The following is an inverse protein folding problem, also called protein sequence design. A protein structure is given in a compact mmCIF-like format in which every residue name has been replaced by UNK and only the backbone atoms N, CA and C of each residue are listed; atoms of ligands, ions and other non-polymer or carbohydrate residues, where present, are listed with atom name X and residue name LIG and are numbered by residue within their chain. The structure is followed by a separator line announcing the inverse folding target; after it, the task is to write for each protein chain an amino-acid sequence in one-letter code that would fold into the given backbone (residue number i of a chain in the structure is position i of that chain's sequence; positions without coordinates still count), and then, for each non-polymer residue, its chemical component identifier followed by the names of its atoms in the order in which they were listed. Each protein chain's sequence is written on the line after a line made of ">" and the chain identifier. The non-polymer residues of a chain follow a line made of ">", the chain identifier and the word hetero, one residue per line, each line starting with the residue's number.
data_IF_098987375649
#
_entry.id   IF_098987375649
#
_cell.length_a   1.000
_cell.length_b   1.000
_cell.length_c   1.000
_cell.angle_alpha   90.00
_cell.angle_beta   90.00
_cell.angle_gamma   90.00
#
_symmetry.space_group_name_H-M   'P 1'
#
loop_
_entity.id
_entity.type
_entity.pdbx_description
1 polymer ?
#
# COMPACT_ATOMS: atom_id res chain seq x y z
N UNK A 1 21.40 12.91 -49.04
CA UNK A 1 21.20 11.27 -48.55
C UNK A 1 21.62 12.16 -46.86
N UNK A 2 20.73 12.38 -45.99
CA UNK A 2 20.18 12.47 -44.99
C UNK A 2 20.83 11.82 -43.53
N UNK A 3 21.29 11.38 -42.54
CA UNK A 3 21.72 11.03 -41.82
C UNK A 3 22.15 11.11 -40.36
N UNK A 4 21.26 10.63 -39.11
CA UNK A 4 21.49 11.32 -37.84
C UNK A 4 21.39 13.01 -37.55
N UNK A 5 20.63 13.50 -36.52
CA UNK A 5 20.54 12.69 -34.64
C UNK A 5 19.62 13.24 -34.52
N UNK A 6 19.27 12.79 -32.86
CA UNK A 6 19.07 13.40 -31.87
C UNK A 6 17.36 13.84 -31.42
N UNK A 7 16.63 14.12 -30.49
CA UNK A 7 16.47 13.32 -29.11
C UNK A 7 15.56 13.79 -28.21
N UNK A 8 15.14 13.28 -27.57
CA UNK A 8 13.78 13.89 -26.73
C UNK A 8 12.76 13.68 -26.94
N UNK A 9 11.99 12.48 -26.04
CA UNK A 9 12.10 11.86 -24.47
C UNK A 9 10.54 12.70 -24.16
N UNK A 10 9.65 12.06 -24.16
CA UNK A 10 8.60 12.62 -22.64
C UNK A 10 7.60 11.19 -22.63
N UNK A 11 8.10 9.99 -22.51
CA UNK A 11 7.10 9.07 -21.99
C UNK A 11 6.87 8.94 -20.88
N UNK A 12 5.89 10.02 -20.31
CA UNK A 12 5.10 9.77 -18.87
C UNK A 12 4.29 8.56 -19.21
N UNK A 13 4.96 7.39 -18.48
CA UNK A 13 4.40 5.87 -18.70
C UNK A 13 3.50 6.37 -16.99
N UNK A 14 2.19 6.68 -17.19
CA UNK A 14 1.36 6.73 -16.04
C UNK A 14 1.51 5.43 -15.53
N UNK A 15 1.99 4.82 -14.59
CA UNK A 15 1.77 3.22 -14.23
C UNK A 15 0.45 3.54 -13.51
N UNK A 16 -0.34 2.89 -14.18
CA UNK A 16 -2.17 2.76 -13.75
C UNK A 16 -1.55 1.39 -13.15
N UNK A 17 -1.45 0.70 -11.58
CA UNK A 17 -1.57 -0.17 -11.18
C UNK A 17 -2.65 -0.84 -11.46
N UNK A 18 -2.63 -1.65 -12.32
CA UNK A 18 -3.86 -2.82 -12.46
C UNK A 18 -3.33 -3.45 -12.09
N UNK A 19 -4.45 -4.00 -10.64
CA UNK A 19 -4.70 -4.40 -9.94
C UNK A 19 -4.70 -6.19 -10.79
N UNK A 20 -4.13 -7.02 -11.18
CA UNK A 20 -4.24 -8.31 -11.57
C UNK A 20 -5.48 -8.92 -10.47
N UNK A 21 -6.30 -9.05 -10.85
CA UNK A 21 -7.13 -9.99 -9.98
C UNK A 21 -6.94 -10.99 -9.87
N UNK A 22 -6.21 -12.01 -9.45
CA UNK A 22 -5.95 -13.45 -9.10
C UNK A 22 -7.23 -14.31 -8.70
N UNK A 23 -7.48 -15.74 -8.80
CA UNK A 23 -8.54 -16.24 -8.05
C UNK A 23 -9.27 -15.98 -6.77
N UNK A 24 -9.86 -16.09 -6.67
CA UNK A 24 -10.13 -16.48 -5.37
C UNK A 24 -10.17 -17.40 -3.72
N UNK A 25 -8.68 -17.39 -3.86
CA UNK A 25 -7.66 -17.75 -2.88
C UNK A 25 -7.85 -16.63 -1.60
N UNK A 26 -8.07 -17.44 -0.39
CA UNK A 26 -7.98 -16.40 1.14
C UNK A 26 -6.81 -15.62 1.05
N UNK A 27 -6.96 -14.43 0.63
CA UNK A 27 -5.55 -14.18 0.32
C UNK A 27 -4.80 -13.56 2.01
N UNK A 28 -3.87 -14.01 2.33
CA UNK A 28 -3.36 -13.64 3.69
C UNK A 28 -3.49 -12.08 3.84
N UNK A 29 -2.73 -11.90 5.03
CA UNK A 29 -3.59 -9.76 5.52
C UNK A 29 -2.06 -9.62 5.27
N UNK A 30 -1.76 -8.40 4.85
CA UNK A 30 -0.40 -8.05 4.70
C UNK A 30 -0.38 -6.47 4.96
N UNK A 31 0.78 -6.22 5.37
CA UNK A 31 0.79 -4.82 5.43
C UNK A 31 1.81 -4.08 4.51
N UNK A 32 1.79 -3.78 3.60
CA UNK A 32 2.91 -2.80 2.43
C UNK A 32 3.19 -1.55 2.85
N UNK A 33 4.49 -1.32 3.38
CA UNK A 33 4.98 -0.49 3.44
C UNK A 33 5.44 0.89 2.42
N UNK A 34 5.20 2.11 1.72
CA UNK A 34 5.93 2.73 0.36
C UNK A 34 6.40 3.82 1.24
N UNK A 35 6.88 4.65 0.33
CA UNK A 35 7.04 5.71 -0.19
C UNK A 35 7.33 6.63 -1.58
N UNK A 36 5.90 7.76 -1.29
CA UNK A 36 5.63 8.21 -2.38
C UNK A 36 4.59 7.33 -3.09
N UNK A 37 5.68 6.64 -4.59
CA UNK A 37 4.90 5.81 -4.99
C UNK A 37 5.02 4.53 -5.01
N UNK A 38 7.21 4.56 -4.26
CA UNK A 38 7.47 3.32 -4.68
C UNK A 38 7.44 2.45 -3.17
N UNK A 39 7.63 0.98 -3.26
CA UNK A 39 7.32 0.14 -2.40
C UNK A 39 8.40 -0.37 -1.78
N UNK A 40 8.39 0.10 -0.58
CA UNK A 40 9.96 -0.30 0.41
C UNK A 40 9.90 -1.25 0.87
N UNK A 41 8.67 -2.24 1.36
CA UNK A 41 8.56 -3.34 2.40
C UNK A 41 7.25 -4.21 2.70
N UNK A 42 7.11 -5.34 2.44
CA UNK A 42 6.03 -6.24 3.15
C UNK A 42 6.13 -6.80 4.36
N UNK A 43 4.94 -6.49 5.18
CA UNK A 43 5.27 -7.23 6.42
C UNK A 43 3.95 -8.33 6.47
N UNK A 44 4.43 -9.25 6.57
CA UNK A 44 3.18 -10.78 7.41
C UNK A 44 2.12 -9.96 8.33
N UNK A 45 0.88 -10.04 7.79
CA UNK A 45 0.17 -10.13 9.03
C UNK A 45 -0.54 -11.31 9.67
N UNK A 46 0.21 -11.93 10.74
CA UNK A 46 -0.80 -13.54 11.40
C UNK A 46 -2.27 -13.46 11.34
N UNK A 47 -2.42 -14.12 11.21
CA UNK A 47 -4.28 -14.88 11.19
C UNK A 47 -5.28 -14.23 12.56
N UNK A 48 -4.37 -14.49 13.58
CA UNK A 48 -5.03 -14.08 14.45
C UNK A 48 -4.88 -13.01 15.12
N UNK A 49 -4.05 -11.93 14.42
CA UNK A 49 -4.14 -10.28 14.99
C UNK A 49 -5.30 -9.24 14.33
N UNK A 50 -5.67 -8.90 15.22
CA UNK A 50 -6.77 -8.09 15.43
C UNK A 50 -6.94 -6.73 14.42
N UNK A 51 -7.40 -6.46 13.72
CA UNK A 51 -7.74 -5.27 12.76
C UNK A 51 -7.08 -3.91 13.69
N UNK A 52 -7.41 -3.75 15.04
CA UNK A 52 -6.79 -2.77 15.74
C UNK A 52 -5.11 -2.87 15.77
N UNK A 53 -4.37 -4.10 16.15
CA UNK A 53 -3.33 -4.59 16.13
C UNK A 53 -2.40 -4.16 14.41
N UNK A 54 -3.20 -4.49 14.02
CA UNK A 54 -2.56 -4.06 12.35
C UNK A 54 -2.73 -2.81 12.38
N UNK A 55 -3.49 -1.80 12.63
CA UNK A 55 -3.81 -0.69 12.51
C UNK A 55 -2.35 0.02 13.37
N UNK A 56 -2.49 -0.49 14.85
CA UNK A 56 -1.40 0.10 15.64
C UNK A 56 -0.15 -0.33 14.79
N UNK A 57 0.02 -1.64 14.83
CA UNK A 57 1.90 -1.38 13.80
C UNK A 57 1.66 -0.69 12.46
N UNK A 58 0.51 -0.22 12.09
CA UNK A 58 0.94 0.57 10.89
C UNK A 58 1.21 1.89 11.28
N UNK A 59 0.63 2.36 12.06
CA UNK A 59 0.98 3.65 12.48
C UNK A 59 2.74 3.86 13.63
N UNK A 60 2.43 2.81 13.95
CA UNK A 60 4.01 2.49 14.88
C UNK A 60 5.22 2.39 13.65
N UNK A 61 4.87 1.88 12.47
CA UNK A 61 6.11 1.89 11.46
C UNK A 61 6.36 2.95 10.67
N UNK A 62 5.01 4.29 10.70
CA UNK A 62 5.01 5.65 9.84
C UNK A 62 5.67 6.34 10.87
N UNK A 63 5.82 6.01 11.81
CA UNK A 63 6.24 7.27 13.61
C UNK A 63 7.62 6.34 13.49
N UNK A 64 8.05 5.51 13.53
CA UNK A 64 9.55 5.32 13.11
C UNK A 64 10.57 5.45 12.17
N UNK A 65 9.87 5.39 10.95
CA UNK A 65 10.54 5.21 9.70
C UNK A 65 10.22 6.56 9.47
N UNK A 66 10.63 7.68 8.79
CA UNK A 66 10.31 9.07 8.15
C UNK A 66 10.01 8.54 6.80
N UNK A 67 11.03 7.70 6.35
CA UNK A 67 11.03 7.48 4.95
C UNK A 67 9.74 7.26 4.37
N UNK A 68 8.68 6.46 5.15
CA UNK A 68 7.47 5.44 5.01
C UNK A 68 6.22 6.73 4.92
N UNK A 69 6.10 6.82 3.59
CA UNK A 69 4.88 7.98 3.90
C UNK A 69 2.95 7.67 3.79
N UNK A 70 3.26 6.22 3.70
CA UNK A 70 1.75 5.30 3.94
C UNK A 70 2.11 4.16 3.89
N UNK A 71 0.87 3.73 4.82
CA UNK A 71 0.96 1.74 4.78
C UNK A 71 0.03 1.70 3.67
N UNK A 72 -0.27 0.42 3.04
CA UNK A 72 -1.13 -0.25 2.70
C UNK A 72 -1.52 -1.48 3.33
N UNK A 73 -2.60 -1.98 4.21
CA UNK A 73 -3.52 -2.90 4.45
C UNK A 73 -4.06 -3.81 3.58
N UNK A 74 -3.57 -4.58 3.33
CA UNK A 74 -4.71 -5.97 2.33
C UNK A 74 -5.54 -6.82 3.28
N UNK A 75 -6.13 -6.82 3.57
CA UNK A 75 -7.36 -8.02 4.44
C UNK A 75 -7.44 -8.93 3.29
N UNK A 76 -8.32 -10.11 4.18
CA UNK A 76 -8.43 -11.67 3.76
C UNK A 76 -9.28 -11.34 2.33
N UNK A 77 -10.50 -10.61 2.16
CA UNK A 77 -10.77 -10.16 1.31
C UNK A 77 -10.33 -9.78 -0.24
N UNK A 78 -9.14 -9.03 -0.05
CA UNK A 78 -7.84 -8.89 -0.97
C UNK A 78 -8.22 -7.17 -0.81
N UNK A 79 -9.17 -6.35 -0.28
CA UNK A 79 -9.57 -5.27 -0.32
C UNK A 79 -8.06 -4.38 0.54
N UNK A 80 -7.76 -3.17 -0.06
CA UNK A 80 -6.45 -2.05 0.22
C UNK A 80 -7.13 -1.27 0.66
N UNK A 81 -6.10 -1.19 2.09
CA UNK A 81 -7.26 -0.12 3.33
C UNK A 81 -5.68 1.00 2.84
N UNK A 82 -5.47 2.36 2.94
CA UNK A 82 -4.34 2.68 2.80
C UNK A 82 -4.27 3.72 3.84
N UNK A 83 -3.70 3.56 5.33
CA UNK A 83 -3.31 4.54 5.90
C UNK A 83 -1.78 5.49 6.19
N UNK A 84 -2.23 6.45 6.16
CA UNK A 84 -1.05 7.75 6.27
C UNK A 84 -1.13 8.36 7.50
N UNK A 85 0.28 8.92 8.29
CA UNK A 85 0.49 9.95 8.85
C UNK A 85 -1.21 10.78 9.01
N UNK A 86 -1.60 11.32 7.88
CA UNK A 86 -3.05 12.39 7.94
C UNK A 86 -4.24 11.88 7.65
N UNK A 87 -4.57 10.25 7.87
CA UNK A 87 -5.45 9.54 8.00
C UNK A 87 -6.46 9.86 9.32
N UNK A 88 -7.66 10.53 9.31
CA UNK A 88 -8.28 11.13 10.03
C UNK A 88 -8.71 9.82 11.35
N UNK A 89 -8.87 9.91 12.65
CA UNK A 89 -9.52 8.99 13.38
C UNK A 89 -10.30 8.18 12.96
N UNK A 90 -11.78 8.63 12.21
CA UNK A 90 -12.95 8.05 11.60
C UNK A 90 -12.38 7.09 10.55
N UNK A 91 -11.64 7.46 9.72
CA UNK A 91 -10.72 6.52 8.30
C UNK A 91 -10.33 4.90 9.07
N UNK A 92 -9.37 5.52 10.25
CA UNK A 92 -9.10 4.40 10.91
C UNK A 92 -10.11 3.66 11.59
N UNK A 93 -11.11 4.10 12.46
CA UNK A 93 -11.91 3.22 12.69
C UNK A 93 -12.67 2.65 11.89
N UNK A 94 -13.37 3.15 10.39
CA UNK A 94 -13.67 2.52 9.21
C UNK A 94 -12.71 1.17 8.80
N UNK A 95 -11.49 1.44 8.75
CA UNK A 95 -10.62 -0.11 8.51
C UNK A 95 -10.44 -0.81 9.71
N UNK A 96 -11.04 -0.49 11.49
CA UNK A 96 -11.19 -1.55 11.93
C UNK A 96 -12.81 -2.47 12.27
N UNK A 97 -13.21 -1.63 11.67
CA UNK A 97 -14.83 -2.10 11.83
C UNK A 97 -14.76 -2.87 10.33
N UNK A 98 -14.30 -2.13 9.02
CA UNK A 98 -14.45 -3.08 8.07
C UNK A 98 -13.86 -4.13 7.09
N UNK A 99 -12.45 -3.96 7.48
CA UNK A 99 -11.82 -4.88 7.54
C UNK A 99 -11.41 -6.81 7.71
N UNK A 100 -11.91 -7.53 6.94
CA UNK A 100 -12.44 -8.76 7.31
C UNK A 100 -11.44 -9.77 6.03
#
# INVERSE_FOLDING_TARGET
>A
MENADVSGSENVQTKQIKQVQAPKSYLRRKLSLYNGTEKLSDLGVPSHESNRAVVRRALQELRSSPIVTHVVFRDRKGREWKISRATSLIERLKIQLLAN
#
